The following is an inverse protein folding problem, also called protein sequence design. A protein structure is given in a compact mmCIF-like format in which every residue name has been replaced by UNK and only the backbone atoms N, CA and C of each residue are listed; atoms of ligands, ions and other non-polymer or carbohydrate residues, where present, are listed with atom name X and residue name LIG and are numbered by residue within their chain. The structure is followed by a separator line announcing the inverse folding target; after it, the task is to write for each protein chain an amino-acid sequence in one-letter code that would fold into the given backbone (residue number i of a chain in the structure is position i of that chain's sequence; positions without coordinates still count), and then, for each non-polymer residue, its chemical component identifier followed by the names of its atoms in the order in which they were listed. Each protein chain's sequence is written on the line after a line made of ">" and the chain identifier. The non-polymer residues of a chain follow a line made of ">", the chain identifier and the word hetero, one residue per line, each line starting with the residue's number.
data_IF_361190469128
#
_entry.id   IF_361190469128
#
_cell.length_a   1.000
_cell.length_b   1.000
_cell.length_c   1.000
_cell.angle_alpha   90.00
_cell.angle_beta   90.00
_cell.angle_gamma   90.00
#
_symmetry.space_group_name_H-M   'P 1'
#
loop_
_entity.id
_entity.type
_entity.pdbx_description
1 polymer ?
#
# COMPACT_ATOMS: atom_id res chain seq x y z
N UNK A 1 -1.93 -26.34 6.94
CA UNK A 1 -1.92 -26.39 6.06
C UNK A 1 -3.15 -27.06 4.94
N UNK A 2 -4.14 -26.18 4.78
CA UNK A 2 -5.03 -26.37 3.65
C UNK A 2 -4.91 -26.75 2.36
N UNK A 3 -5.02 -27.72 1.65
CA UNK A 3 -5.28 -27.84 0.19
C UNK A 3 -5.81 -27.08 -0.48
N UNK A 4 -6.19 -25.83 -0.80
CA UNK A 4 -7.39 -25.47 -1.60
C UNK A 4 -6.79 -26.03 -2.92
N UNK A 5 -8.02 -27.12 -3.58
CA UNK A 5 -7.71 -28.23 -4.80
C UNK A 5 -8.50 -27.16 -5.85
N UNK A 6 -7.19 -27.13 -6.45
CA UNK A 6 -7.25 -26.48 -7.93
C UNK A 6 -8.72 -27.01 -8.61
N UNK A 7 -9.62 -26.35 -8.70
CA UNK A 7 -10.91 -26.57 -9.50
C UNK A 7 -10.28 -25.77 -11.13
N UNK A 8 -9.87 -27.16 -11.99
CA UNK A 8 -9.25 -26.41 -13.12
C UNK A 8 -10.35 -25.91 -14.36
N UNK A 9 -10.71 -24.95 -13.74
CA UNK A 9 -11.14 -23.48 -15.31
C UNK A 9 -9.70 -23.44 -16.06
N UNK A 10 -9.98 -24.46 -16.62
CA UNK A 10 -9.35 -24.17 -18.19
C UNK A 10 -10.01 -23.29 -19.00
N UNK A 11 -9.85 -21.89 -18.15
CA UNK A 11 -9.94 -20.91 -19.02
C UNK A 11 -8.56 -20.99 -19.90
N UNK A 12 -9.21 -21.43 -21.59
CA UNK A 12 -8.32 -21.59 -22.30
C UNK A 12 -8.41 -19.91 -22.76
N UNK A 13 -7.32 -19.18 -22.32
CA UNK A 13 -7.13 -17.65 -23.02
C UNK A 13 -6.72 -18.36 -24.68
N UNK A 14 -7.61 -18.39 -25.12
CA UNK A 14 -7.76 -18.24 -26.94
C UNK A 14 -6.60 -17.00 -26.86
N UNK A 15 -5.33 -17.14 -27.58
CA UNK A 15 -4.36 -15.90 -27.31
C UNK A 15 -4.30 -14.81 -28.11
N UNK A 16 -4.87 -13.66 -26.90
CA UNK A 16 -5.08 -12.66 -27.49
C UNK A 16 -6.33 -11.61 -27.27
N UNK A 17 -7.41 -12.48 -26.32
CA UNK A 17 -8.77 -11.87 -26.36
C UNK A 17 -9.23 -11.17 -24.26
N UNK A 18 -9.15 -10.46 -24.44
CA UNK A 18 -9.26 -9.94 -23.48
C UNK A 18 -10.52 -10.51 -22.40
N UNK A 19 -10.72 -10.94 -20.88
CA UNK A 19 -11.35 -11.80 -20.28
C UNK A 19 -12.42 -10.79 -20.00
N UNK A 20 -13.49 -11.71 -20.52
CA UNK A 20 -14.92 -10.79 -20.21
C UNK A 20 -15.14 -10.56 -18.44
N UNK A 21 -15.85 -9.65 -18.11
CA UNK A 21 -16.34 -9.26 -16.64
C UNK A 21 -16.95 -10.73 -15.79
N UNK A 22 -16.99 -11.76 -16.63
CA UNK A 22 -17.64 -13.26 -16.37
C UNK A 22 -16.76 -13.76 -15.90
N UNK A 23 -15.64 -14.33 -16.75
CA UNK A 23 -14.03 -14.76 -16.56
C UNK A 23 -13.56 -14.50 -15.37
N UNK A 24 -13.54 -13.03 -14.85
CA UNK A 24 -12.77 -11.93 -14.16
C UNK A 24 -13.59 -13.09 -12.74
N UNK A 25 -14.94 -12.74 -12.76
CA UNK A 25 -16.14 -13.36 -11.32
C UNK A 25 -15.63 -14.17 -11.04
N UNK A 26 -15.93 -15.23 -11.86
CA UNK A 26 -15.73 -16.48 -12.15
C UNK A 26 -14.45 -16.85 -11.73
N UNK A 27 -12.95 -16.24 -11.64
CA UNK A 27 -12.04 -16.63 -11.38
C UNK A 27 -11.82 -16.57 -9.81
N UNK A 28 -12.63 -15.46 -9.66
CA UNK A 28 -12.36 -14.17 -8.19
C UNK A 28 -13.39 -14.89 -7.01
N UNK A 29 -14.50 -15.82 -7.79
CA UNK A 29 -15.54 -16.12 -6.63
C UNK A 29 -14.94 -16.62 -5.30
N UNK A 30 -13.75 -17.41 -5.42
CA UNK A 30 -13.57 -18.07 -3.95
C UNK A 30 -13.29 -16.86 -3.30
N UNK A 31 -12.25 -15.95 -3.26
CA UNK A 31 -11.34 -15.30 -2.72
C UNK A 31 -12.60 -13.96 -2.77
N UNK A 32 -13.48 -13.68 -2.97
CA UNK A 32 -14.74 -13.00 -2.71
C UNK A 32 -15.67 -13.47 -1.95
N UNK A 33 -15.94 -14.68 -2.00
CA UNK A 33 -16.66 -15.22 -0.76
C UNK A 33 -15.88 -16.03 0.49
N UNK A 34 -14.61 -15.85 0.21
CA UNK A 34 -13.39 -16.86 1.05
C UNK A 34 -12.50 -15.78 1.59
N UNK A 35 -12.00 -14.19 1.75
CA UNK A 35 -11.32 -13.34 1.49
C UNK A 35 -9.92 -13.60 2.23
N UNK A 36 -9.04 -13.72 1.57
CA UNK A 36 -7.93 -14.73 1.77
C UNK A 36 -6.96 -14.11 3.04
N UNK A 37 -7.09 -13.87 4.18
CA UNK A 37 -7.06 -12.95 5.35
C UNK A 37 -5.79 -14.00 5.93
N UNK A 38 -4.34 -13.23 6.53
CA UNK A 38 -3.55 -13.90 7.70
C UNK A 38 -4.69 -14.41 9.04
N UNK A 39 -4.08 -15.69 9.32
CA UNK A 39 -5.44 -16.03 9.97
C UNK A 39 -5.44 -15.27 11.90
N UNK A 40 -3.88 -14.54 11.90
CA UNK A 40 -3.65 -14.19 13.39
C UNK A 40 -4.79 -12.84 12.97
N UNK A 41 -5.44 -12.30 12.04
CA UNK A 41 -6.29 -11.21 11.54
C UNK A 41 -7.70 -11.45 11.13
N UNK A 42 -7.73 -12.77 11.42
CA UNK A 42 -9.18 -13.15 10.99
C UNK A 42 -10.29 -12.75 11.84
N UNK A 43 -9.77 -12.42 13.20
CA UNK A 43 -11.15 -11.55 13.91
C UNK A 43 -11.45 -10.39 13.53
N UNK A 44 -10.49 -9.84 12.52
CA UNK A 44 -10.65 -8.42 12.12
C UNK A 44 -12.13 -8.51 11.25
N UNK A 45 -12.13 -9.30 10.66
CA UNK A 45 -13.08 -9.16 9.52
C UNK A 45 -14.63 -9.28 9.81
N UNK A 46 -15.32 -9.50 11.00
CA UNK A 46 -16.27 -9.13 11.25
C UNK A 46 -16.94 -7.90 11.97
N UNK A 47 -15.65 -7.03 12.73
CA UNK A 47 -15.78 -6.12 13.37
C UNK A 47 -16.14 -4.81 12.23
N UNK A 48 -16.85 -3.92 12.04
CA UNK A 48 -17.29 -2.76 11.55
C UNK A 48 -16.29 -2.09 11.41
N UNK A 49 -15.76 -1.72 10.33
CA UNK A 49 -15.02 -1.07 10.19
C UNK A 49 -15.27 0.61 9.84
N UNK A 50 -16.33 0.77 8.65
CA UNK A 50 -16.79 2.44 8.95
C UNK A 50 -18.11 2.29 8.62
N UNK A 51 -18.65 3.49 8.39
CA UNK A 51 -20.27 3.33 8.02
C UNK A 51 -20.40 4.15 6.20
N UNK A 52 -21.08 3.03 5.41
CA UNK A 52 -20.84 3.54 3.79
C UNK A 52 -22.03 3.63 3.91
N UNK A 53 -22.97 5.12 3.65
CA UNK A 53 -23.84 5.75 3.18
C UNK A 53 -24.72 5.44 4.10
N UNK A 54 -24.61 5.75 5.72
CA UNK A 54 -24.92 5.50 6.53
C UNK A 54 -25.04 3.99 7.24
N UNK A 55 -24.65 3.40 6.30
CA UNK A 55 -24.75 1.54 6.97
C UNK A 55 -23.45 1.15 7.72
N UNK A 56 -23.26 0.86 8.66
CA UNK A 56 -21.99 0.13 9.65
C UNK A 56 -21.60 -0.98 8.40
N UNK A 57 -20.39 -1.29 8.20
CA UNK A 57 -19.97 -1.92 7.09
C UNK A 57 -18.99 -2.68 7.88
N UNK A 58 -18.74 -3.93 7.93
CA UNK A 58 -17.34 -4.72 8.36
C UNK A 58 -16.57 -5.12 7.24
N UNK A 59 -15.55 -5.15 7.69
CA UNK A 59 -14.27 -5.76 7.25
C UNK A 59 -14.06 -6.16 6.18
N UNK A 60 -15.43 -6.76 6.08
CA UNK A 60 -15.44 -8.36 4.96
C UNK A 60 -16.55 -7.26 4.18
N UNK A 61 -17.25 -6.87 4.34
CA UNK A 61 -18.40 -6.27 4.00
C UNK A 61 -17.47 -5.22 2.45
N UNK A 62 -16.92 -4.32 3.65
CA UNK A 62 -16.00 -3.33 2.77
C UNK A 62 -14.94 -3.78 1.93
N UNK A 63 -13.87 -4.97 1.97
CA UNK A 63 -13.36 -5.72 0.70
C UNK A 63 -14.58 -6.01 -0.23
N UNK A 64 -14.99 -6.84 0.22
CA UNK A 64 -16.00 -7.43 -0.89
C UNK A 64 -16.66 -6.18 -2.17
N UNK A 65 -17.39 -5.15 -1.66
CA UNK A 65 -18.03 -4.15 -1.90
C UNK A 65 -17.50 -2.50 -2.40
N UNK A 66 -16.49 -2.49 -1.43
CA UNK A 66 -15.69 -1.20 -1.94
C UNK A 66 -14.19 -1.07 -2.68
N UNK A 67 -13.99 -2.19 -2.14
CA UNK A 67 -12.11 -2.27 -2.64
C UNK A 67 -12.64 -3.44 -4.02
N UNK A 68 -12.23 -5.37 -3.54
CA UNK A 68 -12.81 -5.93 -4.11
C UNK A 68 -13.46 -5.89 -5.78
N UNK A 69 -14.91 -5.70 -5.62
CA UNK A 69 -15.76 -5.96 -6.82
C UNK A 69 -15.62 -4.61 -7.38
N UNK A 70 -15.27 -3.55 -7.04
CA UNK A 70 -15.12 -2.21 -7.85
C UNK A 70 -13.27 -2.38 -8.26
N UNK A 71 -12.65 -2.71 -8.03
CA UNK A 71 -11.44 -3.15 -8.60
C UNK A 71 -11.70 -4.15 -10.09
N UNK A 72 -12.39 -5.47 -9.44
CA UNK A 72 -12.12 -7.02 -10.43
C UNK A 72 -12.97 -5.86 -12.14
N UNK A 73 -13.79 -4.75 -11.72
CA UNK A 73 -15.06 -4.22 -12.55
C UNK A 73 -14.51 -3.33 -13.43
N UNK A 74 -13.47 -2.46 -12.75
CA UNK A 74 -12.18 -1.45 -13.44
C UNK A 74 -11.36 -2.74 -14.38
N UNK A 75 -11.09 -3.60 -13.72
CA UNK A 75 -10.10 -4.40 -14.77
C UNK A 75 -10.84 -4.90 -15.69
N UNK A 76 -11.84 -5.55 -15.75
CA UNK A 76 -13.25 -6.05 -16.48
C UNK A 76 -13.49 -4.51 -17.83
N UNK A 77 -13.10 -4.11 -17.54
CA UNK A 77 -13.22 -2.51 -18.52
C UNK A 77 -12.42 -2.40 -19.29
N UNK A 78 -11.03 -3.13 -19.45
CA UNK A 78 -10.43 -2.77 -20.30
C UNK A 78 -10.32 -3.71 -21.50
N UNK A 79 -10.23 -2.76 -22.46
CA UNK A 79 -10.60 -3.63 -23.93
C UNK A 79 -9.86 -4.35 -24.54
N UNK A 80 -8.37 -4.81 -24.06
CA UNK A 80 -7.29 -5.46 -24.30
C UNK A 80 -6.37 -6.31 -22.89
N UNK A 81 -6.22 -7.37 -23.22
CA UNK A 81 -5.57 -7.70 -22.16
C UNK A 81 -4.13 -6.85 -21.46
N UNK A 82 -3.79 -5.98 -22.15
CA UNK A 82 -2.72 -5.09 -21.70
C UNK A 82 -3.37 -4.27 -21.06
N UNK A 83 -4.63 -3.74 -21.15
CA UNK A 83 -5.11 -2.93 -20.25
C UNK A 83 -5.72 -3.23 -19.27
N UNK A 84 -6.56 -4.55 -19.19
CA UNK A 84 -6.65 -5.50 -17.94
C UNK A 84 -5.45 -5.52 -17.31
N UNK A 85 -4.52 -5.94 -17.62
CA UNK A 85 -2.94 -5.65 -16.70
C UNK A 85 -2.66 -4.76 -16.65
N UNK A 86 -2.52 -3.89 -16.77
CA UNK A 86 -2.67 -2.42 -16.52
C UNK A 86 -3.32 -1.56 -15.24
N UNK A 87 -5.02 -2.18 -15.79
CA UNK A 87 -5.36 -1.78 -14.39
C UNK A 87 -5.31 -2.69 -13.08
N UNK A 88 -5.10 -4.21 -13.48
CA UNK A 88 -4.43 -4.94 -12.37
C UNK A 88 -3.40 -4.41 -11.53
N UNK A 89 -2.32 -4.03 -12.14
CA UNK A 89 -1.56 -3.54 -11.61
C UNK A 89 -1.34 -1.94 -10.77
N UNK A 90 -2.01 -1.35 -11.25
CA UNK A 90 -2.80 0.08 -10.77
C UNK A 90 -3.45 -0.45 -9.18
N UNK A 91 -4.92 -1.41 -9.26
CA UNK A 91 -4.80 -1.76 -8.30
C UNK A 91 -4.24 -2.17 -6.98
N UNK A 92 -3.82 -2.83 -7.30
CA UNK A 92 -2.06 -3.51 -6.78
C UNK A 92 -1.03 -2.60 -6.17
N UNK A 93 -0.77 -1.86 -6.84
CA UNK A 93 0.07 -0.40 -6.22
C UNK A 93 -0.96 0.45 -5.23
N UNK A 94 -2.32 0.62 -5.83
CA UNK A 94 -2.88 1.05 -5.04
C UNK A 94 -3.01 0.70 -3.41
N UNK A 95 -2.71 -0.32 -3.32
CA UNK A 95 -2.48 -1.26 -1.82
C UNK A 95 -1.37 -0.46 -0.98
N UNK A 96 -0.20 -0.52 -1.97
CA UNK A 96 1.51 0.18 -1.36
C UNK A 96 0.78 1.17 -0.38
N UNK A 97 0.25 2.26 -0.23
CA UNK A 97 0.24 3.38 0.96
C UNK A 97 -0.68 2.34 2.33
N UNK A 98 -1.63 1.71 2.58
CA UNK A 98 -2.30 1.32 3.35
C UNK A 98 -1.07 0.50 4.17
N UNK A 99 -0.70 -0.44 3.27
CA UNK A 99 0.25 -1.34 3.96
C UNK A 99 1.88 -0.82 4.80
N UNK A 100 1.97 0.53 3.70
CA UNK A 100 2.96 0.98 4.61
C UNK A 100 2.73 1.80 5.78
N UNK A 101 1.21 2.37 5.36
CA UNK A 101 0.75 3.03 6.92
C UNK A 101 0.93 2.31 8.34
N UNK A 102 0.05 1.04 7.86
CA UNK A 102 -0.21 -0.26 9.29
C UNK A 102 1.76 -0.21 9.53
N UNK A 103 2.60 -0.78 8.82
CA UNK A 103 3.82 -1.10 9.14
C UNK A 103 4.56 -0.24 9.58
N UNK A 104 4.82 1.17 9.50
CA UNK A 104 5.47 2.26 9.85
C UNK A 104 4.78 2.83 10.96
N UNK A 105 3.23 2.46 11.03
CA UNK A 105 2.86 2.41 12.64
C UNK A 105 3.15 1.64 13.84
N UNK A 106 3.75 0.66 13.16
CA UNK A 106 3.89 -0.88 14.44
C UNK A 106 5.39 -0.45 14.72
N UNK A 107 6.01 -0.07 13.88
CA UNK A 107 7.77 0.30 13.32
C UNK A 107 7.99 1.52 14.47
N UNK A 108 7.53 2.13 14.27
CA UNK A 108 7.42 3.38 15.13
C UNK A 108 8.07 3.38 16.76
N UNK A 109 8.96 3.89 17.21
CA UNK A 109 9.52 3.38 18.63
C UNK A 109 8.80 3.97 19.60
N UNK A 110 8.36 5.69 19.37
CA UNK A 110 7.89 6.23 20.31
C UNK A 110 6.59 6.61 19.77
N UNK A 111 5.67 6.84 21.06
CA UNK A 111 4.31 7.72 20.68
C UNK A 111 3.96 9.03 19.67
N UNK A 112 5.57 9.55 19.45
CA UNK A 112 5.11 10.78 19.04
C UNK A 112 5.75 10.29 17.41
N UNK A 113 6.46 9.21 17.28
CA UNK A 113 7.07 8.98 16.15
C UNK A 113 5.41 8.20 14.91
N UNK A 114 4.79 7.28 15.74
CA UNK A 114 3.57 6.86 16.13
C UNK A 114 2.73 7.84 15.56
N UNK A 115 2.05 8.89 15.90
CA UNK A 115 1.73 9.96 15.92
C UNK A 115 1.77 10.64 14.35
N UNK A 116 2.73 10.52 14.07
CA UNK A 116 2.83 10.90 12.23
C UNK A 116 1.93 10.12 11.52
N UNK A 117 1.98 8.95 11.60
CA UNK A 117 1.08 8.25 10.95
C UNK A 117 -0.29 8.21 11.34
N UNK A 118 -0.39 8.41 12.68
CA UNK A 118 -2.06 8.49 12.82
C UNK A 118 -2.63 9.63 12.38
N UNK A 119 -1.40 11.37 12.20
CA UNK A 119 -2.07 12.23 11.41
C UNK A 119 -2.26 11.86 10.41
N UNK A 120 -1.68 11.11 9.06
CA UNK A 120 -2.51 10.99 8.22
C UNK A 120 -3.20 9.99 7.96
N UNK A 121 -3.98 9.62 8.95
CA UNK A 121 -4.94 8.60 9.08
C UNK A 121 -6.32 9.61 9.57
N UNK A 122 -5.71 10.65 10.62
CA UNK A 122 -6.76 11.41 10.86
C UNK A 122 -6.89 12.74 9.86
N UNK A 123 -6.58 12.87 8.09
CA UNK A 123 -6.65 13.80 7.65
C UNK A 123 -7.27 13.04 6.57
N UNK A 124 -7.74 11.48 6.74
CA UNK A 124 -8.60 11.03 6.39
C UNK A 124 -9.90 10.75 6.83
N UNK A 125 -10.15 10.69 8.18
CA UNK A 125 -11.05 10.31 9.36
C UNK A 125 -10.92 11.33 10.38
N UNK A 126 -11.34 12.67 10.20
CA UNK A 126 -10.95 13.71 11.28
C UNK A 126 -11.76 13.54 12.06
N UNK A 127 -12.76 12.88 12.53
CA UNK A 127 -13.23 12.49 13.65
C UNK A 127 -13.28 11.29 14.23
N UNK A 128 -12.37 10.75 14.33
CA UNK A 128 -11.89 9.53 14.45
C UNK A 128 -11.49 8.97 16.01
N UNK A 129 -11.75 8.50 17.15
CA UNK A 129 -10.84 8.49 18.30
C UNK A 129 -9.53 7.64 18.44
N UNK A 130 -8.57 7.60 19.21
CA UNK A 130 -7.64 7.15 19.33
C UNK A 130 -7.39 5.86 19.15
N UNK A 131 -8.38 5.26 19.20
CA UNK A 131 -8.90 3.72 19.91
C UNK A 131 -9.69 3.31 18.32
N UNK A 132 -10.10 4.24 17.48
CA UNK A 132 -11.02 3.68 15.83
C UNK A 132 -9.96 4.03 15.25
N UNK A 133 -8.84 4.70 15.38
CA UNK A 133 -7.84 4.96 14.49
C UNK A 133 -6.71 3.46 14.81
N UNK A 134 -6.44 3.22 15.66
CA UNK A 134 -5.36 1.73 15.70
C UNK A 134 -6.99 1.13 15.29
N UNK A 135 -8.14 0.47 15.33
CA UNK A 135 -8.52 -0.30 14.80
C UNK A 135 -8.77 0.03 12.91
N UNK A 136 -8.78 1.57 12.73
CA UNK A 136 -8.71 2.07 11.34
C UNK A 136 -7.61 0.83 10.83
N UNK A 137 -6.60 1.14 11.23
CA UNK A 137 -5.32 1.17 10.72
C UNK A 137 -4.80 -0.50 10.43
N UNK A 138 -5.42 -1.62 11.31
CA UNK A 138 -5.20 -2.96 11.01
C UNK A 138 -6.95 -3.14 10.13
N UNK A 139 -7.60 -2.61 10.19
CA UNK A 139 -8.99 -2.61 9.02
C UNK A 139 -8.79 -2.91 8.14
N UNK A 140 -8.17 -1.47 7.40
CA UNK A 140 -7.56 -1.15 5.71
C UNK A 140 -6.13 -1.76 5.77
N UNK A 141 -5.32 -2.21 6.73
CA UNK A 141 -4.36 -3.03 6.08
C UNK A 141 -4.87 -4.59 5.87
N UNK A 142 -5.74 -5.07 6.48
CA UNK A 142 -6.66 -6.19 5.92
C UNK A 142 -7.20 -6.05 4.66
N UNK A 143 -7.61 -5.22 4.36
CA UNK A 143 -8.55 -5.21 3.35
C UNK A 143 -7.51 -4.90 1.96
N UNK A 144 -6.37 -4.33 2.34
CA UNK A 144 -5.10 -4.48 1.19
C UNK A 144 -4.67 -5.22 1.17
N UNK A 145 -3.87 -6.11 2.03
CA UNK A 145 -3.37 -7.36 1.95
C UNK A 145 -4.39 -8.26 0.87
N UNK A 146 -5.68 -8.32 1.60
CA UNK A 146 -6.39 -9.36 0.53
C UNK A 146 -6.62 -9.54 -0.33
N UNK A 147 -6.92 -7.99 -0.59
CA UNK A 147 -7.23 -7.52 -2.33
C UNK A 147 -5.66 -7.54 -2.77
N UNK A 148 -4.92 -7.51 -2.25
CA UNK A 148 -3.50 -7.68 -3.41
C UNK A 148 -3.40 -8.93 -3.57
N UNK A 149 -3.84 -10.03 -2.53
CA UNK A 149 -3.36 -11.58 -3.05
C UNK A 149 -4.30 -12.07 -3.71
N UNK A 150 -5.54 -11.23 -3.77
CA UNK A 150 -6.40 -11.69 -4.62
C UNK A 150 -5.64 -11.24 -6.52
N UNK A 151 -6.19 -9.91 -5.80
CA UNK A 151 -5.34 -9.21 -7.50
C UNK A 151 -3.89 -9.67 -7.73
N UNK A 152 -3.17 -10.30 -7.16
CA UNK A 152 -1.77 -10.82 -8.03
C UNK A 152 -2.17 -12.13 -7.99
N UNK A 153 -3.03 -12.98 -7.82
CA UNK A 153 -3.37 -14.14 -8.24
C UNK A 153 -3.77 -14.16 -9.45
N UNK A 154 -4.53 -13.46 -9.30
CA UNK A 154 -5.42 -12.99 -11.07
C UNK A 154 -4.57 -12.56 -11.60
N UNK A 155 -3.97 -11.91 -11.79
CA UNK A 155 -2.54 -11.36 -12.18
C UNK A 155 -1.68 -12.59 -13.07
N UNK A 156 -1.17 -13.05 -12.06
CA UNK A 156 -0.53 -14.29 -12.18
C UNK A 156 -0.74 -14.96 -13.28
N UNK A 157 -1.97 -15.75 -12.79
CA UNK A 157 -2.60 -16.62 -13.33
C UNK A 157 -3.41 -16.24 -14.97
N UNK A 158 -3.68 -14.65 -15.28
CA UNK A 158 -4.62 -14.75 -16.57
C UNK A 158 -4.15 -13.32 -17.36
N UNK A 159 -2.98 -12.47 -16.72
CA UNK A 159 -2.90 -11.13 -17.31
C UNK A 159 -1.18 -11.18 -17.05
N UNK A 160 -0.37 -12.23 -17.22
CA UNK A 160 0.67 -12.24 -17.50
C UNK A 160 1.76 -11.22 -16.42
N UNK A 161 1.66 -10.96 -15.26
CA UNK A 161 1.86 -10.60 -14.27
C UNK A 161 2.89 -11.90 -13.94
N UNK A 162 4.18 -10.94 -13.96
CA UNK A 162 5.82 -12.54 -13.34
C UNK A 162 5.92 -11.94 -12.47
N UNK A 163 7.37 -12.90 -11.95
CA UNK A 163 8.05 -12.62 -11.20
C UNK A 163 8.73 -11.48 -11.01
N UNK A 164 9.40 -10.94 -12.17
CA UNK A 164 10.12 -9.74 -12.44
C UNK A 164 9.28 -8.65 -11.95
N UNK A 165 8.01 -8.43 -12.60
CA UNK A 165 6.92 -7.30 -12.15
C UNK A 165 7.05 -7.27 -10.51
N UNK A 166 6.69 -8.64 -9.79
CA UNK A 166 6.49 -8.85 -8.59
C UNK A 166 7.70 -8.12 -7.89
N UNK A 167 9.03 -8.56 -8.19
CA UNK A 167 10.16 -7.82 -7.53
C UNK A 167 9.97 -6.37 -7.97
N UNK A 168 9.84 -5.90 -8.28
CA UNK A 168 9.14 -4.45 -9.30
C UNK A 168 8.62 -3.82 -8.08
N UNK A 169 6.94 -4.41 -7.82
CA UNK A 169 6.22 -4.25 -6.99
C UNK A 169 6.70 -4.24 -5.54
N UNK A 170 7.42 -5.00 -4.86
CA UNK A 170 8.41 -5.08 -3.88
C UNK A 170 9.37 -4.05 -3.83
N UNK A 171 9.88 -3.60 -4.73
CA UNK A 171 10.98 -2.48 -4.67
C UNK A 171 10.03 -1.35 -4.16
N UNK A 172 8.76 -0.84 -5.11
CA UNK A 172 8.30 0.48 -4.82
C UNK A 172 7.35 0.15 -3.26
N UNK A 173 6.91 -1.27 -3.01
CA UNK A 173 6.98 -1.42 -1.40
C UNK A 173 7.71 -0.84 -0.61
N UNK A 174 8.78 -1.56 -0.40
CA UNK A 174 10.12 -0.89 0.41
C UNK A 174 10.39 0.31 0.25
N UNK A 175 10.10 1.13 -0.70
CA UNK A 175 10.54 2.32 -0.88
C UNK A 175 9.50 3.49 -0.08
N UNK A 176 8.64 2.95 -0.53
CA UNK A 176 7.35 4.04 0.13
C UNK A 176 7.75 3.50 1.56
N UNK A 177 7.62 2.36 2.35
CA UNK A 177 8.28 2.30 3.46
C UNK A 177 9.53 2.79 3.74
N UNK A 178 10.61 3.05 2.80
CA UNK A 178 11.39 4.11 3.61
C UNK A 178 11.20 5.51 4.02
N UNK A 179 10.13 6.03 2.78
CA UNK A 179 9.89 7.53 2.78
C UNK A 179 9.11 7.87 4.17
N UNK A 180 8.47 6.95 4.49
CA UNK A 180 7.44 6.94 5.34
C UNK A 180 8.05 6.96 6.87
N UNK A 181 8.48 5.78 6.74
CA UNK A 181 9.55 5.72 7.96
C UNK A 181 11.05 6.76 8.37
N UNK A 182 10.96 8.04 7.47
CA UNK A 182 12.04 8.63 7.51
C UNK A 182 10.98 9.69 8.26
N UNK A 183 10.17 10.21 7.82
CA UNK A 183 9.43 11.08 9.06
C UNK A 183 9.32 10.53 10.67
N UNK A 184 8.88 9.36 10.97
CA UNK A 184 9.12 9.05 11.89
C UNK A 184 10.17 8.41 12.58
N UNK A 185 11.18 8.32 12.30
CA UNK A 185 12.61 8.18 12.67
C UNK A 185 13.04 9.40 13.14
N UNK A 186 12.58 10.38 12.28
CA UNK A 186 13.24 11.75 13.16
C UNK A 186 12.58 12.11 14.42
N UNK A 187 11.26 11.76 14.38
CA UNK A 187 10.15 11.88 15.50
C UNK A 187 10.58 11.33 16.67
N UNK A 188 11.03 9.90 16.27
CA UNK A 188 11.69 9.20 17.02
C UNK A 188 12.64 9.94 17.97
N UNK A 189 13.90 10.33 16.87
CA UNK A 189 14.97 11.32 17.52
C UNK A 189 14.92 11.79 18.38
N UNK A 190 13.93 13.24 17.88
CA UNK A 190 13.36 14.22 18.51
C UNK A 190 12.97 13.97 20.05
N UNK A 191 12.05 12.79 20.10
CA UNK A 191 11.90 12.48 21.59
C UNK A 191 13.07 11.97 22.41
N UNK A 192 13.18 10.74 21.74
CA UNK A 192 14.57 9.98 22.48
C UNK A 192 15.73 11.21 23.18
N UNK A 193 16.30 12.07 22.41
CA UNK A 193 17.29 13.41 23.01
C UNK A 193 16.64 14.30 23.28
N UNK A 194 15.49 15.00 22.85
CA UNK A 194 15.27 15.83 23.47
C UNK A 194 13.89 16.64 23.28
N UNK A 195 12.88 15.52 23.93
CA UNK A 195 11.96 15.75 24.49
C UNK A 195 11.61 16.69 26.01
N UNK A 196 12.49 17.13 26.41
CA UNK A 196 12.64 18.08 27.65
C UNK A 196 13.20 19.28 27.27
N UNK A 197 13.55 19.72 25.88
CA UNK A 197 13.87 21.15 25.11
C UNK A 197 13.04 21.58 24.24
N UNK A 198 11.73 21.92 24.23
CA UNK A 198 11.05 22.39 23.54
C UNK A 198 11.43 23.19 22.54
N UNK A 199 12.29 24.35 22.85
CA UNK A 199 12.96 24.97 21.60
C UNK A 199 13.74 24.16 21.11
N UNK A 200 14.74 23.71 21.28
CA UNK A 200 15.46 22.82 20.29
C UNK A 200 14.56 21.37 19.33
N UNK A 201 13.27 21.27 20.16
CA UNK A 201 12.78 19.99 19.19
C UNK A 201 12.18 21.30 18.27
N UNK A 202 11.63 22.26 18.43
CA UNK A 202 10.84 23.25 17.18
C UNK A 202 11.91 23.72 16.30
N UNK A 203 13.26 24.04 16.30
CA UNK A 203 14.20 23.96 15.71
C UNK A 203 14.59 22.83 14.89
N UNK A 204 14.21 22.30 15.19
CA UNK A 204 14.70 21.01 14.31
C UNK A 204 13.50 20.33 13.41
N UNK A 205 12.18 20.34 14.06
CA UNK A 205 10.96 20.61 13.17
C UNK A 205 11.26 21.08 12.18
N UNK A 206 11.48 22.51 12.18
CA UNK A 206 12.11 23.53 11.40
C UNK A 206 13.08 23.17 10.11
N UNK A 207 14.19 22.47 10.89
CA UNK A 207 15.02 22.36 9.93
C UNK A 207 14.56 20.73 9.44
N UNK A 208 13.50 20.36 9.63
CA UNK A 208 12.98 19.24 8.81
C UNK A 208 12.12 19.36 7.78
N UNK A 209 11.39 20.65 8.26
CA UNK A 209 10.56 21.22 6.91
C UNK A 209 11.07 21.67 5.69
N UNK A 210 12.69 22.97 6.36
CA UNK A 210 13.39 22.86 5.30
C UNK A 210 14.24 22.23 4.07
N UNK A 211 14.80 21.09 5.05
CA UNK A 211 15.74 20.24 4.21
C UNK A 211 15.90 19.27 3.96
N UNK A 212 14.80 18.22 4.93
CA UNK A 212 14.25 16.87 4.48
C UNK A 212 12.73 16.69 4.04
N UNK A 213 12.18 17.82 4.26
CA UNK A 213 10.96 17.57 3.59
C UNK A 213 11.08 17.56 1.58
N UNK A 214 11.57 18.57 1.09
CA UNK A 214 12.24 18.61 -0.49
C UNK A 214 12.62 16.95 -0.72
N UNK A 215 13.41 16.66 0.10
CA UNK A 215 13.94 15.21 -0.77
C UNK A 215 12.58 14.52 -0.64
N UNK A 216 12.01 14.32 0.45
CA UNK A 216 10.98 13.48 0.77
C UNK A 216 9.71 13.67 -0.38
N UNK A 217 9.37 14.75 -0.54
CA UNK A 217 9.20 14.99 -2.06
C UNK A 217 9.69 14.62 -3.42
N UNK A 218 10.49 14.51 -3.68
CA UNK A 218 11.62 14.33 -4.61
C UNK A 218 11.20 12.28 -4.58
N UNK A 219 11.18 11.94 -3.13
CA UNK A 219 11.35 10.60 -3.18
C UNK A 219 10.08 9.97 -3.39
N UNK A 220 8.84 11.03 -3.54
CA UNK A 220 7.77 10.20 -3.62
C UNK A 220 7.24 10.69 -4.95
N UNK A 221 7.68 11.73 -5.55
CA UNK A 221 7.72 11.90 -6.80
C UNK A 221 8.60 10.38 -7.83
N UNK A 222 9.56 10.22 -7.15
CA UNK A 222 10.18 9.00 -7.83
C UNK A 222 9.18 7.52 -7.44
N UNK A 223 8.92 7.83 -6.58
CA UNK A 223 8.08 6.47 -6.32
C UNK A 223 6.71 6.04 -6.92
N UNK A 224 6.00 7.41 -7.47
CA UNK A 224 4.24 7.55 -8.16
C UNK A 224 5.16 7.13 -10.03
N UNK A 225 5.94 8.01 -10.26
CA UNK A 225 6.86 7.56 -11.37
C UNK A 225 7.02 6.14 -11.93
N UNK A 226 7.69 5.30 -10.80
CA UNK A 226 7.81 4.16 -10.94
C UNK A 226 6.79 3.13 -10.83
N UNK A 227 5.75 3.10 -9.82
CA UNK A 227 4.37 2.67 -10.03
C UNK A 227 3.70 2.92 -11.22
N UNK A 228 4.00 4.13 -12.22
CA UNK A 228 3.45 4.08 -13.23
C UNK A 228 4.02 3.14 -14.21
N UNK A 229 5.71 3.36 -13.97
CA UNK A 229 6.16 3.04 -15.05
C UNK A 229 6.15 1.38 -14.96
N UNK A 230 5.66 0.41 -13.91
CA UNK A 230 5.82 -0.83 -13.51
C UNK A 230 4.32 -1.07 -14.57
N UNK A 231 3.24 -0.41 -13.94
CA UNK A 231 1.99 -0.24 -14.55
C UNK A 231 2.20 -0.84 -16.02
N UNK A 232 3.09 -0.03 -16.96
CA UNK A 232 3.39 0.10 -18.14
C UNK A 232 4.29 -0.46 -18.88
N UNK A 233 4.61 -1.18 -18.08
CA UNK A 233 6.02 -2.02 -18.56
C UNK A 233 7.50 -0.83 -18.82
N UNK A 234 7.36 -0.04 -18.80
CA UNK A 234 8.73 0.64 -18.95
C UNK A 234 9.38 0.49 -17.86
N UNK A 235 9.36 -0.33 -16.59
CA UNK A 235 10.62 0.22 -15.57
C UNK A 235 11.97 0.24 -15.87
N UNK A 236 13.05 0.85 -15.47
CA UNK A 236 13.97 0.64 -15.50
C UNK A 236 14.84 0.49 -14.19
N UNK A 237 15.03 -0.38 -13.79
CA UNK A 237 15.94 -0.87 -12.74
C UNK A 237 16.72 0.11 -12.53
N UNK A 238 18.15 0.34 -13.76
CA UNK A 238 19.20 1.29 -13.27
C UNK A 238 18.91 2.91 -13.17
N UNK A 239 18.07 3.42 -13.66
CA UNK A 239 17.71 4.76 -13.67
C UNK A 239 16.64 4.25 -12.24
N UNK A 240 16.22 3.90 -11.91
CA UNK A 240 16.09 3.57 -10.60
C UNK A 240 16.53 3.73 -9.35
N UNK A 241 17.73 2.93 -9.25
CA UNK A 241 19.01 2.94 -8.69
C UNK A 241 19.16 3.80 -8.72
N UNK A 242 19.75 4.38 -9.46
CA UNK A 242 20.57 5.40 -9.95
C UNK A 242 19.91 6.64 -8.94
N UNK A 243 18.58 7.08 -9.67
CA UNK A 243 18.17 8.19 -8.85
C UNK A 243 17.50 8.19 -7.16
N UNK A 244 17.76 6.59 -7.02
CA UNK A 244 17.18 6.16 -5.82
C UNK A 244 18.28 6.33 -4.41
N UNK A 245 19.76 6.22 -5.53
CA UNK A 245 21.17 6.44 -4.51
C UNK A 245 21.39 7.85 -4.70
N UNK A 246 21.06 8.73 -5.42
CA UNK A 246 21.27 10.40 -5.57
C UNK A 246 20.36 10.92 -4.14
N UNK A 247 19.33 10.61 -3.99
CA UNK A 247 18.40 10.77 -2.98
C UNK A 247 19.08 10.37 -1.70
N UNK A 248 19.42 9.48 -1.72
CA UNK A 248 19.86 8.18 -0.41
C UNK A 248 21.13 9.34 0.16
N UNK A 249 21.83 9.09 -1.01
CA UNK A 249 23.52 10.20 -0.86
C UNK A 249 22.98 11.74 -0.11
N UNK A 250 22.22 11.89 -0.76
CA UNK A 250 21.96 13.57 -0.43
C UNK A 250 21.52 13.69 0.65
N UNK A 251 20.12 12.59 1.86
CA UNK A 251 19.58 12.50 2.53
C UNK A 251 20.52 12.39 3.44
N UNK A 252 21.81 11.23 3.37
CA UNK A 252 22.76 10.86 4.21
C UNK A 252 23.60 11.87 4.62
N UNK A 253 23.94 12.93 3.49
CA UNK A 253 24.60 13.94 3.65
C UNK A 253 24.13 14.64 4.91
N UNK A 254 22.42 15.65 4.71
CA UNK A 254 21.94 15.88 5.54
C UNK A 254 21.67 15.72 6.45
N UNK A 255 21.45 14.04 7.52
CA UNK A 255 21.62 14.03 8.07
C UNK A 255 22.86 13.79 9.03
N UNK A 256 23.68 13.59 8.29
CA UNK A 256 24.95 14.07 8.89
C UNK A 256 25.41 15.20 9.39
N UNK A 257 24.45 16.82 9.28
CA UNK A 257 24.60 17.94 9.47
C UNK A 257 23.07 18.29 10.25
N UNK A 258 22.86 17.33 10.91
CA UNK A 258 21.63 17.13 12.15
C UNK A 258 22.08 17.98 13.25
N UNK A 259 21.31 18.97 13.81
CA UNK A 259 21.59 20.01 14.94
C UNK A 259 21.98 19.36 16.36
#
# INVERSE_FOLDING_TARGET
>A
MGLFKNLGLSIKTSAGRSLSRADIYSYCDGFIKEPPVPPELLATMGRTLCNVNGVPTTVTEYYREQFLKPSLDRIAEGATVSMQRAACLTEIMNQIIWRTMYVCLHKAKTDIGAQMIRNRYLQIFPEATNDHLAFLSVGFYVVSVTTDACLSTLGKSLLGIGEQTEKQIDLCRSYAEDIMMLDVNIMDYIWDNHKDNPEYANDLAGWKDDNLNPITSRMSQLLEASKNHVVYGTFDLADFKRKSKELDDERAELVGLLP
#
